data_IF_780427882437
#
_entry.id   IF_780427882437
#
_cell.length_a   1.000
_cell.length_b   1.000
_cell.length_c   1.000
_cell.angle_alpha   90.00
_cell.angle_beta   90.00
_cell.angle_gamma   90.00
#
_symmetry.space_group_name_H-M   'P 1'
#
loop_
_entity.id
_entity.type
_entity.pdbx_description
1 polymer ?
#
# COMPACT_ATOMS: atom_id res chain seq x y z
N UNK A 1 -45.19 -27.78 37.35
CA UNK A 1 -45.45 -27.02 36.61
C UNK A 1 -43.78 -26.78 36.37
N UNK A 2 -43.29 -27.46 35.21
CA UNK A 2 -41.83 -26.83 35.23
C UNK A 2 -41.59 -26.24 34.19
N UNK A 3 -41.53 -24.74 34.55
CA UNK A 3 -40.75 -23.47 33.24
C UNK A 3 -39.67 -23.85 32.40
N UNK A 4 -40.13 -24.43 30.96
CA UNK A 4 -38.48 -24.53 30.02
C UNK A 4 -38.25 -22.89 30.08
N UNK A 5 -36.87 -23.01 30.41
CA UNK A 5 -36.32 -21.95 29.74
C UNK A 5 -35.59 -21.61 28.32
N UNK A 6 -36.11 -20.78 28.06
CA UNK A 6 -35.81 -20.59 26.64
C UNK A 6 -34.51 -20.35 26.02
N UNK A 7 -33.77 -21.63 25.74
CA UNK A 7 -32.54 -21.37 25.69
C UNK A 7 -32.21 -19.96 24.25
N UNK A 8 -31.96 -18.89 24.69
CA UNK A 8 -31.42 -18.04 23.64
C UNK A 8 -30.38 -18.41 22.70
N UNK A 9 -31.07 -18.56 21.05
CA UNK A 9 -29.99 -18.97 20.67
C UNK A 9 -28.71 -17.79 19.71
N UNK A 10 -27.77 -17.91 20.25
CA UNK A 10 -26.45 -16.84 19.72
C UNK A 10 -26.77 -16.97 18.65
N UNK A 11 -27.24 -15.80 18.02
CA UNK A 11 -27.02 -15.28 16.81
C UNK A 11 -25.70 -15.78 16.36
N UNK A 12 -25.79 -16.11 15.40
CA UNK A 12 -24.66 -16.41 14.15
C UNK A 12 -24.37 -15.34 13.77
N UNK A 13 -23.13 -14.97 14.18
CA UNK A 13 -22.63 -13.15 13.65
C UNK A 13 -22.44 -13.65 12.48
N UNK A 14 -23.36 -13.19 11.18
CA UNK A 14 -22.82 -13.69 10.03
C UNK A 14 -22.06 -12.18 9.38
N UNK A 15 -20.98 -12.80 8.96
CA UNK A 15 -20.09 -12.33 8.61
C UNK A 15 -20.08 -11.20 7.43
N UNK A 16 -19.67 -10.03 7.93
CA UNK A 16 -19.96 -8.86 6.94
C UNK A 16 -19.84 -9.17 5.16
N UNK A 17 -20.76 -8.63 4.51
CA UNK A 17 -20.29 -9.03 2.97
C UNK A 17 -19.10 -8.76 2.68
N UNK A 18 -18.21 -7.37 3.24
CA UNK A 18 -17.40 -6.68 2.85
C UNK A 18 -16.54 -8.05 2.34
N UNK A 19 -15.49 -7.74 1.36
CA UNK A 19 -14.37 -7.94 0.76
C UNK A 19 -12.91 -7.62 1.75
N UNK A 20 -11.96 -8.08 2.69
CA UNK A 20 -11.15 -7.54 2.77
C UNK A 20 -9.72 -7.25 1.76
N UNK A 21 -9.09 -6.14 1.77
CA UNK A 21 -8.14 -5.89 1.32
C UNK A 21 -6.98 -5.83 2.61
N UNK A 22 -6.14 -6.80 2.39
CA UNK A 22 -5.09 -7.00 3.87
C UNK A 22 -3.54 -6.40 3.00
N UNK A 23 -3.23 -5.40 3.67
CA UNK A 23 -1.55 -4.77 3.42
C UNK A 23 -1.02 -5.26 4.08
N UNK A 24 0.41 -5.38 3.83
CA UNK A 24 1.42 -5.22 4.69
C UNK A 24 2.33 -3.92 3.96
N UNK A 25 3.31 -3.80 5.65
CA UNK A 25 3.93 -2.60 5.31
C UNK A 25 5.17 -3.11 6.12
N UNK A 26 6.44 -1.87 5.69
CA UNK A 26 7.30 -2.29 6.23
C UNK A 26 7.08 -2.25 7.93
N UNK A 27 7.38 -2.78 8.86
CA UNK A 27 7.51 -2.93 10.11
C UNK A 27 6.26 -1.58 10.65
N UNK A 28 6.42 -1.30 11.42
CA UNK A 28 5.10 -0.57 12.15
C UNK A 28 5.39 1.05 11.34
N UNK A 29 5.35 1.42 10.34
CA UNK A 29 5.38 2.34 9.34
C UNK A 29 4.21 3.70 9.45
N UNK A 30 4.08 4.03 10.22
CA UNK A 30 2.78 5.10 10.48
C UNK A 30 2.05 5.74 9.51
N UNK A 31 2.64 6.18 8.35
CA UNK A 31 3.15 6.96 7.14
C UNK A 31 1.68 6.01 6.25
N UNK A 32 2.33 4.68 5.61
CA UNK A 32 1.37 3.44 4.80
C UNK A 32 0.23 3.02 5.04
N UNK A 33 0.59 3.11 6.54
CA UNK A 33 -0.95 2.68 7.67
C UNK A 33 -1.71 3.54 7.74
N UNK A 34 -1.31 4.83 8.34
CA UNK A 34 -2.28 5.76 8.33
C UNK A 34 -2.81 6.32 7.35
N UNK A 35 -2.18 6.24 5.89
CA UNK A 35 -2.79 6.80 4.97
C UNK A 35 -3.47 5.68 4.43
N UNK A 36 -3.69 4.85 4.47
CA UNK A 36 -4.21 3.73 3.01
C UNK A 36 -5.64 2.67 4.67
N UNK A 37 -5.25 3.42 5.62
CA UNK A 37 -6.47 3.25 7.11
C UNK A 37 -7.78 4.42 6.54
N UNK A 38 -7.54 5.19 6.17
CA UNK A 38 -8.54 6.82 6.09
C UNK A 38 -9.66 5.99 5.27
N UNK A 39 -8.86 5.30 4.07
CA UNK A 39 -10.21 4.30 3.35
C UNK A 39 -11.65 3.45 3.50
N UNK A 40 -11.13 3.35 4.73
CA UNK A 40 -11.81 2.15 6.03
C UNK A 40 -13.43 3.80 6.17
N UNK A 41 -12.97 4.80 6.24
CA UNK A 41 -14.08 5.71 6.36
C UNK A 41 -14.82 6.08 5.22
N UNK A 42 -14.23 6.41 4.16
CA UNK A 42 -14.77 6.31 2.53
C UNK A 42 -15.49 5.47 2.23
N UNK A 43 -15.31 4.09 1.85
CA UNK A 43 -15.31 3.12 1.14
C UNK A 43 -16.40 2.03 2.27
N UNK A 44 -17.09 1.83 1.46
CA UNK A 44 -18.67 0.50 2.16
C UNK A 44 -18.55 -0.63 1.87
N UNK A 45 -17.89 -1.28 0.28
CA UNK A 45 -17.90 -2.65 0.03
C UNK A 45 -16.58 -3.08 0.29
N UNK A 46 -15.48 -2.77 0.67
CA UNK A 46 -14.36 -3.60 1.67
C UNK A 46 -14.14 -3.01 2.73
N UNK A 47 -13.18 -3.84 3.75
CA UNK A 47 -12.01 -3.40 4.88
C UNK A 47 -11.04 -3.40 4.73
N UNK A 48 -10.22 -2.65 4.81
CA UNK A 48 -8.83 -2.30 4.91
C UNK A 48 -8.41 -3.06 5.76
N UNK A 49 -7.09 -3.77 6.22
CA UNK A 49 -6.75 -4.72 7.06
C UNK A 49 -5.22 -4.85 7.28
N UNK A 50 -4.26 -4.24 8.36
CA UNK A 50 -3.19 -4.41 7.91
C UNK A 50 -2.16 -6.25 8.61
N UNK A 51 -1.60 -6.62 8.31
CA UNK A 51 -0.71 -7.70 8.47
C UNK A 51 -0.13 -7.68 10.01
N UNK A 52 -0.74 -8.71 10.39
CA UNK A 52 0.08 -8.59 11.97
C UNK A 52 1.36 -8.77 12.42
N UNK A 53 1.98 -8.71 11.22
CA UNK A 53 3.66 -8.60 11.92
C UNK A 53 4.61 -7.23 12.01
N UNK A 54 5.62 -6.94 11.99
CA UNK A 54 6.28 -6.31 11.98
C UNK A 54 7.62 -6.29 11.19
N UNK A 55 7.84 -7.20 9.90
CA UNK A 55 8.81 -7.18 9.21
C UNK A 55 9.63 -5.64 8.86
N UNK A 56 10.67 -5.71 9.05
CA UNK A 56 11.42 -4.67 8.14
C UNK A 56 11.86 -4.98 6.83
N UNK A 57 11.56 -5.83 6.77
CA UNK A 57 12.44 -6.73 4.79
C UNK A 57 11.33 -6.96 3.83
N UNK A 58 11.58 -6.84 2.76
CA UNK A 58 10.18 -7.14 1.76
C UNK A 58 10.01 -8.52 1.97
N UNK A 59 10.56 -9.53 2.51
CA UNK A 59 10.45 -10.97 2.17
C UNK A 59 9.93 -11.36 3.62
N UNK A 60 10.10 -10.79 4.64
CA UNK A 60 9.06 -10.98 6.11
C UNK A 60 8.04 -10.31 5.93
N UNK A 61 7.59 -9.07 4.99
CA UNK A 61 6.49 -8.40 5.09
C UNK A 61 5.52 -9.55 4.09
N UNK A 62 6.09 -10.28 3.37
CA UNK A 62 5.49 -10.91 2.67
C UNK A 62 4.77 -11.87 2.95
N UNK A 63 5.45 -12.65 3.87
CA UNK A 63 5.55 -14.17 4.86
C UNK A 63 4.84 -12.91 6.18
N UNK A 64 4.56 -12.15 6.50
CA UNK A 64 3.79 -11.85 7.32
C UNK A 64 1.90 -11.93 6.77
N UNK A 65 2.02 -11.11 5.61
CA UNK A 65 0.45 -10.88 5.12
C UNK A 65 0.31 -12.60 4.56
N UNK A 66 1.44 -13.22 4.29
CA UNK A 66 0.94 -15.05 4.30
C UNK A 66 0.51 -15.72 5.43
N UNK A 67 0.86 -15.32 6.70
CA UNK A 67 0.14 -15.69 7.65
C UNK A 67 -0.85 -15.10 8.51
N UNK A 68 -0.95 -14.08 8.11
CA UNK A 68 -2.33 -13.20 8.18
C UNK A 68 -3.73 -14.10 7.60
N UNK A 69 -3.18 -14.38 6.02
CA UNK A 69 -4.33 -14.47 5.27
C UNK A 69 -4.95 -16.14 5.76
N UNK A 70 -3.41 -17.06 6.57
CA UNK A 70 -4.07 -18.01 7.08
C UNK A 70 -4.81 -18.25 8.38
N UNK A 71 -4.36 -17.21 9.10
CA UNK A 71 -5.62 -16.82 10.21
C UNK A 71 -6.87 -15.93 10.38
N UNK A 72 -7.16 -15.40 9.01
CA UNK A 72 -8.30 -15.11 9.07
C UNK A 72 -8.83 -15.85 7.77
N UNK A 73 -10.62 -15.88 7.81
CA UNK A 73 -11.13 -16.18 7.16
C UNK A 73 -11.33 -15.49 5.39
N UNK A 74 -10.02 -15.70 4.68
CA UNK A 74 -9.66 -15.39 3.60
C UNK A 74 -10.38 -15.82 1.91
N UNK A 75 -11.20 -15.06 1.74
CA UNK A 75 -11.93 -15.18 0.72
C UNK A 75 -11.66 -15.25 -0.33
N UNK A 76 -11.73 -16.12 -2.16
CA UNK A 76 -11.65 -15.64 -3.50
C UNK A 76 -11.51 -14.67 -3.42
N UNK A 77 -12.34 -13.38 -3.28
CA UNK A 77 -12.83 -12.03 -3.40
C UNK A 77 -11.90 -11.46 -2.62
N UNK A 78 -11.30 -11.87 -1.76
CA UNK A 78 -10.23 -11.01 -0.54
C UNK A 78 -9.10 -10.82 -1.64
N UNK A 79 -8.03 -9.65 -1.07
CA UNK A 79 -6.79 -9.13 -1.75
C UNK A 79 -6.05 -8.76 -1.05
N UNK A 80 -4.98 -9.35 -1.41
CA UNK A 80 -3.59 -9.15 -0.25
C UNK A 80 -2.77 -8.58 -1.06
N UNK A 81 -1.70 -6.96 -0.57
CA UNK A 81 -1.06 -6.30 -1.16
C UNK A 81 0.08 -5.99 0.03
N UNK A 82 1.64 -6.19 -0.73
CA UNK A 82 2.82 -6.13 -0.16
C UNK A 82 3.15 -4.62 -0.98
N UNK A 83 3.11 -4.15 0.78
CA UNK A 83 3.86 -2.57 -0.15
C UNK A 83 4.95 -2.40 0.40
N UNK A 84 6.10 -1.81 -0.29
CA UNK A 84 7.37 -1.69 0.67
C UNK A 84 8.37 -0.75 -0.16
N UNK A 85 9.33 -0.68 0.07
CA UNK A 85 10.08 0.64 -0.74
C UNK A 85 11.48 -0.10 -1.25
N UNK A 86 11.81 0.25 -2.15
CA UNK A 86 12.92 0.06 -3.25
C UNK A 86 14.23 0.80 -2.88
N UNK A 87 14.15 1.57 -2.04
CA UNK A 87 15.53 2.17 -1.44
C UNK A 87 16.87 2.35 -2.19
N UNK A 88 16.09 2.40 -3.68
CA UNK A 88 17.38 2.73 -5.10
C UNK A 88 17.88 1.46 -5.21
N UNK A 89 16.96 0.39 -4.65
CA UNK A 89 17.86 -1.03 -5.00
C UNK A 89 18.71 -1.50 -4.67
N UNK A 90 20.32 -0.47 -4.73
CA UNK A 90 21.38 -0.84 -3.90
C UNK A 90 21.63 -2.02 -3.80
N UNK A 91 21.89 -2.29 -2.35
CA UNK A 91 22.57 -3.80 -1.91
C UNK A 91 20.89 -4.81 -1.46
N UNK A 92 20.12 -4.46 -1.51
CA UNK A 92 18.51 -4.96 -1.16
C UNK A 92 18.11 -5.38 -2.82
N UNK A 93 18.01 -4.88 -3.75
CA UNK A 93 17.84 -5.52 -4.84
C UNK A 93 17.66 -7.01 -5.13
N UNK A 94 18.50 -7.84 -4.90
CA UNK A 94 17.98 -9.45 -4.87
C UNK A 94 16.96 -9.85 -4.15
N UNK A 95 17.36 -9.49 -2.81
CA UNK A 95 16.41 -9.44 -1.98
C UNK A 95 14.34 -9.36 -2.43
N UNK A 96 14.58 -7.32 -2.63
CA UNK A 96 13.10 -7.57 -3.47
C UNK A 96 12.73 -8.02 -4.83
N UNK A 97 13.79 -8.37 -5.33
CA UNK A 97 13.34 -9.31 -6.71
C UNK A 97 12.91 -11.01 -5.94
N UNK A 98 13.08 -11.33 -5.25
CA UNK A 98 13.43 -12.61 -4.43
C UNK A 98 12.01 -12.23 -3.89
N UNK A 99 11.39 -11.06 -3.17
CA UNK A 99 10.46 -11.10 -2.38
C UNK A 99 8.84 -10.98 -3.42
N UNK A 100 9.73 -9.89 -4.45
CA UNK A 100 7.93 -9.77 -5.75
C UNK A 100 8.15 -11.17 -5.82
N UNK A 101 8.81 -12.53 -6.52
CA UNK A 101 8.72 -13.54 -6.87
C UNK A 101 7.79 -14.36 -6.13
N UNK A 102 8.15 -14.34 -4.73
CA UNK A 102 7.61 -14.92 -3.70
C UNK A 102 6.31 -14.63 -3.31
N UNK A 103 5.90 -13.51 -3.90
CA UNK A 103 4.35 -12.49 -3.54
C UNK A 103 3.29 -12.99 -4.55
N UNK A 104 4.17 -13.03 -6.06
CA UNK A 104 2.69 -14.01 -6.68
C UNK A 104 2.75 -15.17 -6.61
N UNK A 105 3.70 -16.23 -6.04
CA UNK A 105 2.97 -17.16 -5.90
C UNK A 105 2.25 -17.97 -4.61
N UNK A 106 2.22 -16.31 -3.76
CA UNK A 106 1.00 -16.24 -2.57
C UNK A 106 -0.11 -15.64 -3.16
N UNK A 107 0.08 -15.23 -4.03
CA UNK A 107 -1.19 -14.22 -4.83
C UNK A 107 -1.30 -13.39 -4.12
N UNK A 108 0.15 -12.39 -3.94
CA UNK A 108 0.25 -11.14 -3.04
C UNK A 108 0.30 -10.01 -4.33
N UNK A 109 0.23 -9.23 -4.43
CA UNK A 109 0.35 -8.08 -5.26
C UNK A 109 1.45 -7.19 -4.42
N UNK A 110 2.22 -6.74 -5.13
CA UNK A 110 3.03 -6.13 -5.01
C UNK A 110 2.86 -4.69 -5.24
N UNK A 111 3.03 -3.66 -3.88
CA UNK A 111 2.89 -1.91 -4.28
C UNK A 111 4.36 -1.91 -4.20
N UNK A 112 5.10 -1.16 -5.05
CA UNK A 112 6.35 -0.58 -4.75
C UNK A 112 6.56 0.86 -5.11
N UNK A 113 7.55 1.47 -4.63
CA UNK A 113 8.11 2.72 -4.72
C UNK A 113 9.48 2.81 -4.74
N UNK A 114 10.02 3.84 -5.60
CA UNK A 114 11.23 3.94 -5.18
C UNK A 114 11.35 5.78 -5.96
N UNK A 115 12.52 6.31 -4.75
CA UNK A 115 13.16 5.23 -3.87
C UNK A 115 12.28 5.30 -2.15
N UNK A 116 10.84 5.86 -2.59
CA UNK A 116 10.27 5.77 -1.20
C UNK A 116 8.64 6.16 -1.47
N UNK A 117 7.76 5.35 -0.53
CA UNK A 117 6.38 5.84 -0.60
C UNK A 117 5.76 7.01 -0.11
N UNK A 118 6.65 8.10 -0.07
CA UNK A 118 6.82 9.59 0.16
C UNK A 118 6.28 9.90 -2.16
N UNK A 119 7.02 9.26 -2.47
CA UNK A 119 7.09 10.05 -4.55
C UNK A 119 5.34 9.62 -4.83
N UNK A 120 4.98 8.76 -3.92
CA UNK A 120 3.02 9.12 -3.89
C UNK A 120 2.95 10.45 -3.67
N UNK A 121 3.29 10.87 -2.31
CA UNK A 121 3.01 11.98 -1.75
C UNK A 121 2.94 13.50 -2.71
N UNK A 122 4.74 13.11 -3.13
CA UNK A 122 5.17 14.63 -4.16
C UNK A 122 3.99 14.35 -5.73
N UNK A 123 3.28 13.21 -6.01
CA UNK A 123 2.39 13.25 -7.45
C UNK A 123 1.52 14.05 -6.94
N UNK A 124 0.95 14.20 -6.04
CA UNK A 124 -0.13 15.25 -5.38
C UNK A 124 -0.18 16.63 -6.23
N UNK A 125 1.54 16.97 -5.66
CA UNK A 125 1.77 18.28 -6.14
C UNK A 125 2.41 18.63 -7.33
N UNK A 126 3.44 17.47 -8.21
CA UNK A 126 4.53 17.75 -9.19
C UNK A 126 4.24 16.45 -10.17
N UNK A 127 4.86 16.55 -11.26
CA UNK A 127 5.13 15.32 -11.93
C UNK A 127 6.03 14.78 -11.54
N UNK A 128 6.98 15.45 -10.85
CA UNK A 128 7.91 14.21 -10.71
C UNK A 128 9.03 13.70 -11.22
N UNK A 129 9.18 13.94 -12.00
CA UNK A 129 10.15 13.16 -12.86
C UNK A 129 11.75 13.34 -12.86
N UNK A 130 12.21 13.83 -12.27
CA UNK A 130 13.55 14.39 -11.55
C UNK A 130 14.01 12.97 -11.18
N UNK A 131 15.15 12.48 -11.02
CA UNK A 131 15.51 11.39 -10.19
C UNK A 131 15.97 11.46 -9.19
N UNK A 132 15.58 10.95 -7.83
CA UNK A 132 16.11 11.09 -6.57
C UNK A 132 17.58 10.19 -6.10
N UNK A 133 18.41 10.91 -5.39
CA UNK A 133 19.42 10.61 -5.07
C UNK A 133 19.17 9.26 -3.80
N UNK A 134 18.34 9.63 -2.67
CA UNK A 134 18.14 9.04 -1.72
C UNK A 134 16.56 9.53 -1.38
N UNK A 135 15.98 8.64 -0.36
CA UNK A 135 14.86 8.78 0.49
C UNK A 135 14.39 9.79 1.03
N UNK A 136 15.61 10.68 1.76
CA UNK A 136 15.92 12.01 2.41
C UNK A 136 15.23 13.28 1.02
N UNK A 137 15.62 13.00 0.18
CA UNK A 137 15.88 14.24 -1.03
C UNK A 137 13.95 14.18 -1.50
N UNK A 138 13.53 13.03 -1.23
CA UNK A 138 11.98 13.05 -1.82
C UNK A 138 10.94 13.83 -0.60
N UNK A 139 11.81 13.46 0.70
CA UNK A 139 11.07 14.03 1.72
C UNK A 139 11.88 15.74 1.85
N UNK A 140 12.41 15.71 1.50
CA UNK A 140 12.90 17.30 1.61
C UNK A 140 12.10 17.93 0.30
N UNK A 141 11.56 17.52 -0.63
CA UNK A 141 11.28 17.80 -2.13
C UNK A 141 9.40 17.81 -1.17
N UNK A 142 8.94 16.73 -0.38
CA UNK A 142 7.77 17.09 -0.06
C UNK A 142 7.36 18.31 0.95
N UNK A 143 8.86 18.65 1.34
CA UNK A 143 8.77 19.55 2.79
C UNK A 143 8.80 21.25 1.71
N UNK A 144 8.65 21.04 0.52
CA UNK A 144 8.78 22.22 -0.03
C UNK A 144 7.24 22.72 -0.46
N UNK A 145 6.41 21.66 -0.47
CA UNK A 145 4.87 21.53 -0.74
C UNK A 145 4.19 21.51 1.19
N UNK A 146 4.56 20.91 1.61
CA UNK A 146 4.00 20.73 3.05
C UNK A 146 5.44 20.80 3.97
N UNK A 147 5.67 21.72 4.98
CA UNK A 147 6.76 22.26 4.97
C UNK A 147 6.94 21.87 7.19
N UNK A 148 6.02 21.23 7.51
CA UNK A 148 5.61 20.45 8.72
C UNK A 148 5.59 18.71 8.30
N UNK A 149 5.76 18.72 6.87
CA UNK A 149 5.65 16.65 6.82
C UNK A 149 6.61 15.75 7.69
N UNK A 150 6.44 15.31 8.44
CA UNK A 150 7.30 13.71 9.21
C UNK A 150 6.39 12.66 8.80
N UNK A 151 6.61 11.50 9.05
CA UNK A 151 6.31 10.33 8.78
C UNK A 151 5.32 9.73 9.30
N UNK A 152 4.92 10.82 10.62
CA UNK A 152 3.73 10.20 11.47
C UNK A 152 2.31 11.61 10.76
N UNK A 153 2.55 11.95 9.88
CA UNK A 153 1.46 13.22 10.33
C UNK A 153 0.65 12.51 8.56
N UNK A 154 -0.71 12.62 9.87
CA UNK A 154 -1.88 12.46 8.64
C UNK A 154 -1.93 13.40 7.62
N UNK A 155 -1.36 12.46 6.43
CA UNK A 155 -1.33 13.41 5.18
C UNK A 155 -2.85 13.36 4.09
N UNK A 156 -3.85 12.47 4.43
CA UNK A 156 -5.03 12.29 3.88
C UNK A 156 -5.79 13.22 3.40
N UNK A 157 -5.89 14.26 4.45
CA UNK A 157 -6.86 15.63 4.25
C UNK A 157 -6.10 16.55 3.29
N UNK A 158 -5.05 16.59 3.48
CA UNK A 158 -4.05 17.41 3.02
C UNK A 158 -4.26 16.79 1.18
N UNK A 159 -3.95 16.01 0.43
CA UNK A 159 -3.69 14.92 -0.34
C UNK A 159 -4.83 14.92 -1.27
N UNK A 160 -6.18 14.53 -0.53
CA UNK A 160 -7.32 14.09 -1.16
C UNK A 160 -8.21 14.62 -2.25
N UNK A 161 -7.94 16.00 -2.29
CA UNK A 161 -8.33 16.91 -3.27
C UNK A 161 -7.50 17.16 -4.86
N UNK A 162 -6.53 16.44 -4.42
CA UNK A 162 -5.41 16.20 -5.96
C UNK A 162 -5.48 14.60 -6.44
N UNK A 163 -6.04 13.60 -5.75
CA UNK A 163 -5.87 12.17 -6.29
C UNK A 163 -6.01 12.09 -7.56
N UNK A 164 -7.03 12.68 -8.17
CA UNK A 164 -6.68 12.15 -9.72
C UNK A 164 -5.68 12.63 -9.95
N UNK A 165 -5.32 13.69 -10.13
CA UNK A 165 -4.21 14.16 -10.47
C UNK A 165 -2.70 13.62 -10.58
N UNK A 166 -2.43 12.37 -8.95
CA UNK A 166 -1.33 11.73 -8.58
C UNK A 166 -1.81 10.95 -9.22
N UNK A 167 -2.87 10.02 -9.23
CA UNK A 167 -2.98 9.00 -9.84
C UNK A 167 -2.59 9.30 -11.74
N UNK A 168 -3.17 10.13 -12.32
CA UNK A 168 -2.65 10.53 -13.85
C UNK A 168 -0.53 10.61 -13.60
N UNK A 169 -0.49 11.34 -12.66
CA UNK A 169 0.86 11.91 -13.09
C UNK A 169 2.05 10.19 -12.79
N UNK A 170 0.96 9.58 -11.62
CA UNK A 170 1.74 8.30 -11.13
C UNK A 170 2.00 7.33 -13.01
N UNK A 171 0.74 7.31 -13.59
CA UNK A 171 0.43 6.36 -14.74
C UNK A 171 1.12 7.53 -16.26
N UNK A 172 1.43 8.48 -16.02
CA UNK A 172 2.40 9.04 -16.88
C UNK A 172 4.16 9.20 -16.79
N UNK A 173 4.57 8.46 -15.26
CA UNK A 173 6.04 8.91 -14.94
C UNK A 173 5.97 7.09 -15.29
N UNK A 174 5.15 6.38 -15.16
CA UNK A 174 5.30 4.55 -15.77
C UNK A 174 5.73 4.86 -17.33
N UNK A 175 4.67 5.40 -17.84
CA UNK A 175 5.20 5.82 -19.46
C UNK A 175 5.95 6.24 -20.00
N UNK A 176 6.69 7.28 -19.43
CA UNK A 176 7.99 7.90 -18.92
C UNK A 176 9.24 7.07 -19.06
N UNK A 177 9.22 5.72 -18.21
CA UNK A 177 9.80 4.67 -18.14
C UNK A 177 10.06 3.81 -19.08
N UNK A 178 8.85 3.28 -19.54
CA UNK A 178 8.29 2.92 -21.17
C UNK A 178 9.21 3.43 -22.04
N UNK A 179 9.16 4.33 -22.47
CA UNK A 179 9.45 5.67 -23.55
C UNK A 179 10.66 5.77 -23.70
N UNK A 180 11.06 5.83 -22.39
CA UNK A 180 12.92 5.80 -22.12
C UNK A 180 13.67 4.19 -22.24
N UNK A 181 13.26 3.12 -22.23
CA UNK A 181 13.46 1.99 -22.62
C UNK A 181 13.92 1.23 -20.78
N UNK A 182 13.83 1.95 -20.19
CA UNK A 182 13.98 1.67 -19.07
C UNK A 182 13.33 0.39 -18.22
N UNK A 183 13.13 -0.31 -18.82
CA UNK A 183 12.50 -1.63 -18.47
C UNK A 183 13.16 -2.46 -17.11
N UNK A 184 14.37 -2.22 -16.77
CA UNK A 184 14.43 -2.71 -15.14
C UNK A 184 14.10 -1.66 -13.94
N UNK A 185 13.39 -2.37 -12.86
CA UNK A 185 12.41 -1.77 -12.40
C UNK A 185 13.97 -0.92 -11.32
N UNK A 186 15.00 -1.75 -10.93
CA UNK A 186 15.85 -0.91 -10.52
C UNK A 186 15.81 0.73 -11.38
N UNK A 187 16.16 0.40 -12.55
CA UNK A 187 16.32 2.33 -13.10
C UNK A 187 15.49 2.76 -12.85
N UNK A 188 14.28 2.73 -12.91
CA UNK A 188 12.89 3.27 -12.60
C UNK A 188 12.84 4.17 -11.71
N UNK A 189 13.54 5.44 -11.63
CA UNK A 189 13.71 6.33 -10.54
C UNK A 189 13.43 7.76 -10.60
N UNK A 190 12.01 8.25 -10.32
CA UNK A 190 11.30 7.72 -8.90
C UNK A 190 10.51 6.75 -10.11
N UNK A 191 9.88 6.45 -9.14
CA UNK A 191 8.56 5.24 -9.65
C UNK A 191 7.72 5.03 -7.91
N UNK A 192 6.23 5.21 -8.81
CA UNK A 192 5.26 4.28 -7.74
C UNK A 192 4.44 3.40 -8.31
N UNK A 193 3.39 2.57 -7.39
CA UNK A 193 2.49 1.78 -7.72
C UNK A 193 1.48 2.30 -7.02
N UNK A 194 1.83 2.93 -6.43
CA UNK A 194 0.74 3.52 -5.21
C UNK A 194 -0.59 3.24 -5.47
N UNK A 195 -0.85 4.41 -6.73
CA UNK A 195 -2.15 4.63 -7.29
C UNK A 195 -2.99 3.49 -7.91
N UNK A 196 -2.34 2.42 -8.30
CA UNK A 196 -2.73 0.86 -8.75
C UNK A 196 -3.68 0.51 -7.39
N UNK A 197 -3.20 0.59 -6.00
CA UNK A 197 -3.76 0.27 -5.52
C UNK A 197 -5.19 1.15 -4.32
N UNK A 198 -4.74 2.80 -4.60
CA UNK A 198 -5.28 3.72 -4.41
C UNK A 198 -7.01 3.95 -5.57
N UNK A 199 -6.35 3.41 -6.56
CA UNK A 199 -7.70 3.30 -7.67
C UNK A 199 -8.85 2.07 -7.28
N UNK A 200 -8.27 1.34 -6.85
CA UNK A 200 -8.91 0.28 -6.50
C UNK A 200 -9.94 0.64 -4.95
N UNK A 201 -8.93 0.73 -3.86
CA UNK A 201 -9.51 1.55 -2.93
C UNK A 201 -10.53 2.55 -3.26
N UNK A 202 -10.37 3.75 -3.93
CA UNK A 202 -11.19 4.71 -4.72
C UNK A 202 -12.80 3.83 -5.47
N UNK A 203 -12.66 2.65 -5.72
CA UNK A 203 -13.63 1.97 -6.38
C UNK A 203 -13.96 2.45 -7.53
N UNK A 204 -13.20 2.47 -8.19
CA UNK A 204 -12.40 2.99 -9.86
C UNK A 204 -11.89 1.61 -10.53
N UNK A 205 -12.52 0.58 -10.43
CA UNK A 205 -11.79 -1.03 -10.39
C UNK A 205 -12.66 -2.03 -11.49
#
# INVERSE_FOLDING_TARGET
>A
MVKRSAQKQRGRNERSTKRFILIGTEGKNKTEIGYFNKFNRIQKNFRVRFSSGNSTDSMGIVEDIKRSKDGLDFRADDLAFAVFDADLWGTRGKQIQQAINYAEKQEIKVILSNPCFEVWFVLHFEDGRAPYDSSDKVIDKLKQYVPDYEKSRDMFEVLQGNMEKAISRAEQLRRYHEDNDTVKLSEQNPMTDVDRLVKLLCGAG
#
